data_IF_579800876034
#
_entry.id   IF_579800876034
#
_cell.length_a   1.000
_cell.length_b   1.000
_cell.length_c   1.000
_cell.angle_alpha   90.00
_cell.angle_beta   90.00
_cell.angle_gamma   90.00
#
_symmetry.space_group_name_H-M   'P 1'
#
loop_
_entity.id
_entity.type
_entity.pdbx_description
1 polymer ?
#
# COMPACT_ATOMS: atom_id res chain seq x y z
N UNK A 1 -8.68 -60.71 21.98
CA UNK A 1 -8.68 -59.60 23.09
C UNK A 1 -7.41 -58.45 22.33
N UNK A 2 -8.33 -57.52 21.77
CA UNK A 2 -7.80 -56.16 21.06
C UNK A 2 -7.84 -55.10 22.34
N UNK A 3 -6.91 -54.85 22.79
CA UNK A 3 -6.22 -53.73 23.81
C UNK A 3 -5.68 -53.06 22.89
N UNK A 4 -5.96 -51.83 22.45
CA UNK A 4 -5.42 -50.80 21.69
C UNK A 4 -5.11 -49.42 22.62
N UNK A 5 -3.42 -49.56 22.93
CA UNK A 5 -3.03 -48.22 23.49
C UNK A 5 -3.22 -46.85 22.82
N UNK A 6 -3.42 -47.05 21.65
CA UNK A 6 -2.61 -46.07 20.80
C UNK A 6 -3.06 -44.70 20.57
N UNK A 7 -4.18 -44.54 21.49
CA UNK A 7 -5.18 -43.44 21.14
C UNK A 7 -4.37 -41.87 21.75
N UNK A 8 -3.53 -42.15 23.61
CA UNK A 8 -3.18 -41.34 23.96
C UNK A 8 -1.85 -40.15 22.98
N UNK A 9 -0.89 -40.85 22.72
CA UNK A 9 0.05 -40.53 21.81
C UNK A 9 -0.23 -39.70 20.60
N UNK A 10 -1.24 -40.51 20.18
CA UNK A 10 -1.73 -39.52 18.45
C UNK A 10 -2.20 -38.17 19.05
N UNK A 11 -3.15 -37.85 20.27
CA UNK A 11 -3.75 -36.72 20.74
C UNK A 11 -2.95 -35.64 20.64
N UNK A 12 -1.48 -36.21 21.59
CA UNK A 12 -0.50 -34.94 21.98
C UNK A 12 0.07 -34.38 21.13
N UNK A 13 0.99 -35.50 19.60
CA UNK A 13 1.19 -35.02 18.27
C UNK A 13 0.37 -34.23 18.05
N UNK A 14 -1.38 -34.45 17.77
CA UNK A 14 -1.89 -33.48 16.99
C UNK A 14 -2.45 -31.98 17.90
N UNK A 15 -2.18 -32.02 18.89
CA UNK A 15 -2.07 -30.42 19.47
C UNK A 15 -1.10 -30.05 19.45
N UNK A 16 0.44 -30.54 19.77
CA UNK A 16 1.91 -30.26 19.52
C UNK A 16 1.75 -29.75 17.89
N UNK A 17 0.95 -30.30 16.62
CA UNK A 17 1.19 -29.49 15.46
C UNK A 17 0.12 -28.62 15.61
N UNK A 18 -0.47 -28.63 16.17
CA UNK A 18 -2.06 -27.43 16.08
C UNK A 18 -1.08 -26.45 17.00
N UNK A 19 -0.55 -26.05 18.07
CA UNK A 19 0.08 -25.29 18.61
C UNK A 19 0.85 -24.56 18.02
N UNK A 20 2.08 -25.75 16.83
CA UNK A 20 3.24 -25.15 16.26
C UNK A 20 2.53 -24.60 15.39
N UNK A 21 1.26 -25.03 14.32
CA UNK A 21 0.72 -24.04 12.96
C UNK A 21 0.50 -22.77 13.85
N UNK A 22 -0.17 -22.64 14.99
CA UNK A 22 -0.50 -21.63 15.77
C UNK A 22 0.32 -20.57 15.92
N UNK A 23 1.66 -20.80 16.13
CA UNK A 23 2.73 -19.93 16.52
C UNK A 23 3.19 -19.40 14.62
N UNK A 24 3.22 -20.36 13.97
CA UNK A 24 3.96 -19.79 12.66
C UNK A 24 2.59 -18.46 11.80
N UNK A 25 0.99 -19.01 12.20
CA UNK A 25 0.08 -18.14 11.84
C UNK A 25 0.13 -16.74 12.96
N UNK A 26 1.03 -16.66 13.76
CA UNK A 26 0.91 -15.27 14.15
C UNK A 26 2.23 -14.86 13.99
N UNK A 27 3.18 -15.49 13.70
CA UNK A 27 4.74 -14.94 13.02
C UNK A 27 4.18 -14.31 12.19
N UNK A 28 3.71 -15.12 10.85
CA UNK A 28 3.22 -14.84 9.95
C UNK A 28 2.27 -13.46 9.64
N UNK A 29 1.33 -13.60 10.31
CA UNK A 29 0.53 -12.28 10.64
C UNK A 29 1.30 -11.02 11.54
N UNK A 30 2.31 -11.22 12.16
CA UNK A 30 3.01 -9.95 12.72
C UNK A 30 3.82 -9.89 11.56
N UNK A 31 4.16 -10.50 11.17
CA UNK A 31 5.49 -10.09 9.79
C UNK A 31 4.84 -9.51 8.67
N UNK A 32 3.37 -10.02 8.44
CA UNK A 32 2.39 -9.28 7.30
C UNK A 32 2.02 -7.64 7.62
N UNK A 33 1.57 -7.33 8.81
CA UNK A 33 1.35 -6.29 9.77
C UNK A 33 2.49 -5.03 9.65
N UNK A 34 3.65 -5.74 9.92
CA UNK A 34 4.44 -4.77 10.06
C UNK A 34 4.77 -4.01 8.56
N UNK A 35 4.80 -4.79 7.61
CA UNK A 35 4.92 -4.47 5.85
C UNK A 35 4.12 -3.88 6.09
N UNK A 36 2.38 -4.14 6.10
CA UNK A 36 1.27 -3.51 5.75
C UNK A 36 1.25 -1.77 6.32
N UNK A 37 2.00 -1.35 7.47
CA UNK A 37 2.07 -0.25 8.15
C UNK A 37 2.98 0.68 7.34
N UNK A 38 4.68 -0.03 7.14
CA UNK A 38 5.09 0.14 6.12
C UNK A 38 4.73 0.66 4.68
N UNK A 39 3.87 0.01 4.08
CA UNK A 39 3.37 0.56 2.48
C UNK A 39 2.33 1.59 2.82
N UNK A 40 1.94 1.46 3.84
CA UNK A 40 0.24 2.29 4.07
C UNK A 40 1.06 3.64 4.39
N UNK A 41 1.88 3.75 5.36
CA UNK A 41 2.76 5.24 5.14
C UNK A 41 3.11 5.58 4.34
N UNK A 42 4.08 4.86 3.29
CA UNK A 42 4.46 4.95 2.06
C UNK A 42 3.47 5.96 1.17
N UNK A 43 2.37 5.17 0.58
CA UNK A 43 0.81 5.16 0.58
C UNK A 43 0.38 6.62 1.22
N UNK A 44 0.36 6.58 2.00
CA UNK A 44 -0.42 8.00 2.88
C UNK A 44 0.96 9.26 2.72
N UNK A 45 2.11 9.19 2.03
CA UNK A 45 2.68 9.87 1.87
C UNK A 45 2.89 10.77 0.49
N UNK A 46 2.86 9.25 -0.38
CA UNK A 46 2.65 9.53 -1.77
C UNK A 46 1.11 10.44 -1.93
N UNK A 47 0.07 9.94 -1.13
CA UNK A 47 -1.14 10.88 -1.17
C UNK A 47 -0.83 12.54 -1.05
N UNK A 48 -0.47 12.28 0.52
CA UNK A 48 0.36 13.56 0.38
C UNK A 48 0.80 14.61 -0.53
N UNK A 49 2.01 14.30 -0.86
CA UNK A 49 2.94 14.95 -2.10
C UNK A 49 1.63 15.05 -3.25
N UNK A 50 1.16 13.91 -3.61
CA UNK A 50 -0.02 14.21 -5.04
C UNK A 50 -1.20 15.22 -5.06
N UNK A 51 -1.24 15.35 -3.52
CA UNK A 51 -2.24 16.57 -3.21
C UNK A 51 -1.78 17.88 -3.47
N UNK A 52 -0.54 18.10 -2.84
CA UNK A 52 -0.01 19.47 -3.01
C UNK A 52 0.99 19.51 -4.55
N UNK A 53 1.00 18.76 -5.50
CA UNK A 53 1.23 18.33 -6.77
C UNK A 53 -0.19 19.36 -7.16
N UNK A 54 -1.28 18.81 -7.06
CA UNK A 54 -2.61 19.05 -7.80
C UNK A 54 -3.14 20.51 -7.31
N UNK A 55 -2.75 21.15 -5.64
CA UNK A 55 -2.82 22.58 -5.25
C UNK A 55 -1.91 23.15 -6.11
N UNK A 56 -0.57 23.00 -6.13
CA UNK A 56 0.62 23.95 -6.99
C UNK A 56 0.09 23.64 -8.78
N UNK A 57 -0.51 22.71 -9.39
CA UNK A 57 -1.01 23.21 -10.14
C UNK A 57 -2.26 24.35 -10.81
N UNK A 58 -2.89 23.49 -9.71
CA UNK A 58 -4.50 24.80 -9.11
C UNK A 58 -4.00 26.26 -9.50
N UNK A 59 -2.76 26.06 -8.61
CA UNK A 59 -2.28 27.71 -8.87
C UNK A 59 -1.61 28.13 -10.07
N UNK A 60 -1.18 27.42 -10.46
CA UNK A 60 -0.35 27.82 -12.12
C UNK A 60 -1.45 28.25 -12.60
N UNK A 61 -2.56 27.30 -12.88
CA UNK A 61 -3.77 27.19 -13.95
C UNK A 61 -4.53 28.80 -13.67
N UNK A 62 -4.69 29.27 -12.09
CA UNK A 62 -5.03 30.47 -11.58
C UNK A 62 -4.51 31.47 -12.23
N UNK A 63 -2.80 31.56 -11.97
CA UNK A 63 -1.63 32.22 -12.62
C UNK A 63 -2.24 32.51 -14.13
N UNK A 64 -2.47 31.52 -14.88
CA UNK A 64 -2.45 31.53 -16.29
C UNK A 64 -3.97 32.13 -16.80
N UNK A 65 -4.99 32.00 -16.17
CA UNK A 65 -6.35 32.79 -15.76
C UNK A 65 -6.34 33.82 -16.01
N UNK A 66 -5.66 34.23 -14.33
CA UNK A 66 -5.41 36.01 -14.17
C UNK A 66 -4.85 36.60 -15.65
N UNK A 67 -3.83 35.98 -16.24
CA UNK A 67 -2.35 36.41 -17.16
C UNK A 67 -3.51 36.88 -18.20
N UNK A 68 -4.27 35.70 -18.55
CA UNK A 68 -5.28 35.36 -19.86
C UNK A 68 -6.69 36.45 -19.29
N UNK A 69 -6.77 37.24 -18.21
CA UNK A 69 -7.72 38.07 -18.51
C UNK A 69 -7.00 39.58 -18.49
N UNK A 70 -6.23 39.44 -18.00
CA UNK A 70 -5.54 41.04 -17.95
C UNK A 70 -4.93 41.22 -19.35
N UNK A 71 -4.16 40.10 -20.44
CA UNK A 71 -4.61 40.59 -21.64
C UNK A 71 -5.35 40.92 -22.82
N UNK A 72 -6.38 39.68 -22.16
CA UNK A 72 -8.00 40.42 -22.82
C UNK A 72 -8.47 41.51 -22.65
N UNK A 73 -7.93 42.03 -21.36
CA UNK A 73 -8.43 43.78 -20.77
C UNK A 73 -7.74 44.82 -21.54
N UNK A 74 -6.37 44.35 -21.50
CA UNK A 74 -5.37 45.27 -22.38
C UNK A 74 -6.32 45.29 -24.20
N UNK A 75 -6.30 44.25 -24.68
CA UNK A 75 -6.48 44.21 -26.02
C UNK A 75 -7.48 44.74 -26.73
N UNK A 76 -8.35 44.95 -25.61
CA UNK A 76 -10.22 45.57 -25.87
C UNK A 76 -9.54 46.96 -25.52
N UNK A 77 -10.52 47.70 -26.38
CA UNK A 77 -10.09 49.40 -25.99
C UNK A 77 -11.05 49.55 -24.23
N UNK A 78 -11.46 48.67 -23.82
CA UNK A 78 -12.20 48.94 -22.31
C UNK A 78 -11.26 49.80 -21.27
N UNK A 79 -9.81 49.49 -21.19
CA UNK A 79 -9.14 50.37 -20.54
C UNK A 79 -8.45 51.38 -21.32
N UNK A 80 -9.71 52.53 -21.15
CA UNK A 80 -8.73 53.58 -21.88
C UNK A 80 -7.59 54.64 -21.11
N UNK A 81 -7.41 54.52 -20.22
CA UNK A 81 -6.54 54.89 -19.11
C UNK A 81 -5.20 54.48 -19.25
N UNK A 82 -4.30 54.69 -19.90
CA UNK A 82 -2.66 54.24 -19.98
C UNK A 82 -2.11 54.55 -18.63
N UNK A 83 -2.44 54.86 -17.60
CA UNK A 83 -1.85 54.61 -16.11
C UNK A 83 -2.26 53.12 -15.83
N UNK A 84 -3.85 52.47 -16.07
CA UNK A 84 -4.19 51.78 -15.81
C UNK A 84 -4.14 49.93 -16.39
N UNK A 85 -3.63 50.62 -17.96
CA UNK A 85 -3.15 49.80 -18.30
C UNK A 85 -1.63 49.60 -18.60
N UNK A 86 -0.91 50.25 -18.04
CA UNK A 86 0.59 50.12 -17.54
C UNK A 86 0.63 48.77 -16.39
N UNK A 87 -0.40 49.53 -15.74
CA UNK A 87 -0.44 48.78 -14.07
C UNK A 87 -1.07 47.13 -15.04
N UNK A 88 -1.67 46.82 -15.77
CA UNK A 88 -2.52 45.80 -15.48
C UNK A 88 -1.40 44.95 -16.58
N UNK A 89 -0.32 45.34 -17.39
CA UNK A 89 0.71 44.72 -17.86
C UNK A 89 1.71 44.40 -17.40
N UNK A 90 2.25 45.48 -16.30
CA UNK A 90 3.12 44.95 -15.31
C UNK A 90 2.30 44.25 -14.38
N UNK A 91 1.10 43.40 -13.90
CA UNK A 91 0.66 42.63 -13.42
C UNK A 91 0.27 41.48 -14.54
N UNK A 92 0.68 41.43 -15.55
CA UNK A 92 0.79 40.00 -16.54
C UNK A 92 2.31 39.79 -16.29
N UNK A 93 3.02 40.33 -16.68
CA UNK A 93 4.39 40.25 -16.62
C UNK A 93 4.67 39.05 -15.26
N UNK A 94 4.22 40.12 -14.41
CA UNK A 94 4.26 39.04 -12.92
C UNK A 94 3.85 38.09 -12.79
N UNK A 95 2.30 37.29 -13.17
CA UNK A 95 2.38 36.38 -13.31
C UNK A 95 2.50 35.65 -14.12
N UNK A 96 3.40 36.08 -15.34
CA UNK A 96 4.18 34.82 -16.42
C UNK A 96 5.17 34.64 -16.31
N UNK A 97 6.14 35.53 -15.56
CA UNK A 97 7.25 35.83 -14.95
C UNK A 97 7.50 34.61 -13.91
N UNK A 98 6.40 34.51 -13.25
CA UNK A 98 6.56 33.33 -11.78
C UNK A 98 5.71 31.58 -11.72
N UNK A 99 4.88 31.79 -13.30
CA UNK A 99 4.22 30.62 -13.45
C UNK A 99 5.04 29.20 -14.00
N UNK A 100 6.36 29.23 -14.73
CA UNK A 100 7.27 28.81 -14.71
C UNK A 100 7.87 27.63 -13.42
N UNK A 101 8.00 28.55 -12.29
CA UNK A 101 8.80 28.02 -10.95
C UNK A 101 7.79 27.29 -10.52
N UNK A 102 6.32 27.72 -10.16
CA UNK A 102 5.22 27.19 -9.77
C UNK A 102 4.89 25.65 -10.22
N UNK A 103 4.97 25.63 -12.10
CA UNK A 103 5.51 24.45 -12.64
C UNK A 103 5.99 23.35 -12.22
N UNK A 104 7.34 23.99 -12.50
CA UNK A 104 8.43 23.60 -11.68
C UNK A 104 8.56 22.62 -10.67
N UNK A 105 8.22 23.40 -9.53
CA UNK A 105 7.63 23.08 -8.34
C UNK A 105 6.31 21.83 -7.87
N UNK A 106 5.27 22.00 -8.94
CA UNK A 106 4.22 20.90 -8.96
C UNK A 106 4.53 19.46 -9.63
N UNK A 107 5.43 19.66 -10.74
CA UNK A 107 6.32 18.74 -11.33
C UNK A 107 7.49 17.54 -10.24
N UNK A 108 8.29 18.86 -9.22
CA UNK A 108 8.79 17.79 -8.50
C UNK A 108 8.02 17.00 -7.14
N UNK A 109 6.79 17.72 -7.19
CA UNK A 109 6.12 17.00 -6.09
C UNK A 109 5.26 16.29 -6.46
N UNK A 110 5.29 16.04 -8.11
CA UNK A 110 4.44 14.63 -8.48
C UNK A 110 5.30 13.50 -8.66
N UNK A 111 6.85 13.73 -9.06
CA UNK A 111 8.19 12.79 -9.30
C UNK A 111 8.14 12.29 -7.76
N UNK A 112 8.10 12.69 -6.85
CA UNK A 112 8.09 12.52 -5.17
C UNK A 112 6.94 11.72 -5.17
N UNK A 113 6.05 12.24 -5.47
CA UNK A 113 4.73 11.48 -5.37
C UNK A 113 4.66 9.85 -5.93
N UNK A 114 5.46 9.80 -7.04
CA UNK A 114 4.73 8.89 -7.94
C UNK A 114 6.52 7.90 -6.99
N UNK A 115 7.71 8.36 -6.81
CA UNK A 115 8.78 7.73 -6.20
C UNK A 115 8.25 6.70 -4.86
N UNK A 116 7.25 7.23 -3.93
CA UNK A 116 6.62 6.98 -2.93
C UNK A 116 5.50 5.83 -2.88
N UNK A 117 4.61 6.23 -3.96
CA UNK A 117 3.63 5.32 -4.67
C UNK A 117 4.58 3.94 -4.89
N UNK A 118 5.17 3.85 -5.75
CA UNK A 118 6.40 2.85 -6.19
C UNK A 118 6.81 2.20 -5.31
N UNK A 119 8.07 2.82 -4.13
CA UNK A 119 7.89 2.20 -2.75
C UNK A 119 6.81 1.65 -2.06
N UNK A 120 5.59 2.36 -2.08
CA UNK A 120 4.19 1.43 -1.62
C UNK A 120 4.00 0.13 -1.94
N UNK A 121 3.86 0.10 -3.31
CA UNK A 121 3.58 -1.01 -4.10
C UNK A 121 4.57 -1.93 -4.24
N UNK A 122 5.72 -1.35 -3.89
CA UNK A 122 7.36 -2.60 -4.13
C UNK A 122 6.69 -3.51 -2.29
N UNK A 123 6.75 -3.03 -1.04
CA UNK A 123 6.06 -3.46 0.11
C UNK A 123 4.58 -4.16 0.09
N UNK A 124 3.59 -3.76 -0.49
CA UNK A 124 2.53 -4.01 -0.56
C UNK A 124 2.47 -5.49 -1.39
N UNK A 125 3.03 -6.05 -2.03
CA UNK A 125 3.28 -7.39 -2.82
C UNK A 125 3.63 -8.13 -1.81
N UNK A 126 4.63 -7.98 -0.69
CA UNK A 126 4.78 -8.60 0.30
C UNK A 126 4.16 -9.08 1.08
N UNK A 127 3.32 -7.64 1.60
CA UNK A 127 2.69 -7.92 2.70
C UNK A 127 1.19 -9.24 1.94
N UNK A 128 0.75 -9.40 0.42
CA UNK A 128 -0.34 -9.81 0.12
C UNK A 128 0.51 -11.11 0.52
N UNK A 129 1.40 -11.78 0.01
CA UNK A 129 1.95 -13.32 -0.04
C UNK A 129 2.09 -13.50 1.89
N UNK A 130 2.47 -12.46 2.60
CA UNK A 130 2.63 -12.70 4.09
C UNK A 130 0.97 -13.38 4.85
N UNK A 131 0.23 -12.62 4.15
CA UNK A 131 -1.44 -13.15 4.49
C UNK A 131 -2.00 -13.96 3.80
N UNK A 132 -1.38 -14.13 2.49
CA UNK A 132 -1.92 -15.69 2.21
C UNK A 132 -1.11 -17.12 2.77
N UNK A 133 0.09 -16.67 3.30
CA UNK A 133 0.79 -17.99 4.47
C UNK A 133 -0.12 -17.54 5.44
N UNK A 134 -0.33 -16.45 6.08
CA UNK A 134 -1.22 -16.91 7.34
C UNK A 134 -2.05 -17.50 7.19
N UNK A 135 -3.23 -17.47 6.27
CA UNK A 135 -4.55 -17.96 5.80
C UNK A 135 -4.53 -19.27 5.52
N UNK A 136 -3.32 -19.87 5.09
CA UNK A 136 -2.57 -21.15 4.89
C UNK A 136 -2.83 -21.77 6.31
N UNK A 137 -1.98 -21.35 7.46
CA UNK A 137 -2.05 -21.81 8.63
C UNK A 137 -3.20 -21.90 9.13
N UNK A 138 -3.59 -20.92 8.84
CA UNK A 138 -5.53 -20.71 9.98
C UNK A 138 -6.17 -22.01 9.32
N UNK A 139 -6.21 -22.23 8.02
CA UNK A 139 -6.91 -23.27 7.35
C UNK A 139 -6.32 -24.47 8.00
N UNK A 140 -5.09 -25.12 8.19
CA UNK A 140 -4.00 -26.16 8.67
C UNK A 140 -5.14 -26.15 10.10
N UNK A 141 -4.84 -25.21 10.62
CA UNK A 141 -5.30 -25.26 12.26
C UNK A 141 -6.77 -25.78 12.84
N UNK A 142 -7.86 -25.15 11.65
CA UNK A 142 -9.58 -25.86 10.97
C UNK A 142 -9.41 -26.79 11.11
N UNK A 143 -8.65 -27.49 10.16
CA UNK A 143 -8.33 -29.04 9.74
C UNK A 143 -7.59 -29.79 10.85
N UNK A 144 -6.99 -29.75 11.49
CA UNK A 144 -6.45 -30.13 12.24
C UNK A 144 -7.49 -30.37 13.86
N UNK A 145 -8.35 -28.94 14.09
CA UNK A 145 -9.27 -29.39 14.96
C UNK A 145 -10.56 -30.30 14.67
N UNK A 146 -10.56 -30.04 13.37
CA UNK A 146 -12.07 -31.10 12.73
C UNK A 146 -11.24 -32.48 12.71
N UNK A 147 -9.91 -33.04 11.97
CA UNK A 147 -9.45 -34.02 12.20
C UNK A 147 -9.58 -34.42 13.88
N UNK A 148 -9.36 -33.81 14.37
CA UNK A 148 -9.29 -34.05 16.20
C UNK A 148 -10.87 -34.84 16.79
N UNK A 149 -11.70 -34.18 16.12
CA UNK A 149 -13.11 -34.02 16.29
C UNK A 149 -13.62 -35.62 15.69
N UNK A 150 -13.54 -35.60 14.77
CA UNK A 150 -14.03 -36.40 13.81
C UNK A 150 -13.18 -38.21 13.29
N UNK A 151 -11.76 -37.81 14.84
CA UNK A 151 -10.92 -39.15 14.39
C UNK A 151 -10.64 -39.50 13.07
N UNK A 152 -10.80 -39.09 11.91
CA UNK A 152 -10.36 -39.11 10.59
C UNK A 152 -9.11 -39.03 10.42
N UNK A 153 -8.47 -40.09 10.56
CA UNK A 153 -7.17 -39.87 10.30
C UNK A 153 -6.57 -40.09 8.62
N UNK A 154 -7.41 -39.80 7.66
CA UNK A 154 -7.26 -39.67 6.95
C UNK A 154 -7.09 -38.30 6.19
N UNK A 155 -7.22 -37.09 7.39
CA UNK A 155 -7.12 -35.86 7.13
C UNK A 155 -5.85 -35.29 7.34
N UNK A 156 -5.00 -35.93 8.21
CA UNK A 156 -3.23 -36.01 8.49
C UNK A 156 -2.18 -35.41 7.45
N UNK A 157 -2.60 -36.02 6.20
CA UNK A 157 -1.63 -35.96 4.77
C UNK A 157 -2.35 -34.63 4.07
N UNK A 158 -3.05 -33.93 4.61
CA UNK A 158 -3.88 -32.71 3.64
C UNK A 158 -2.91 -31.54 4.53
N UNK A 159 -3.41 -31.65 6.14
CA UNK A 159 -2.68 -30.90 6.70
C UNK A 159 -1.21 -30.50 6.61
N UNK A 160 -0.47 -31.78 6.42
CA UNK A 160 0.77 -31.81 6.08
C UNK A 160 1.01 -30.97 4.91
N UNK A 161 0.39 -31.39 3.90
CA UNK A 161 0.38 -30.01 2.37
C UNK A 161 0.46 -28.94 2.65
N UNK A 162 -1.18 -28.88 3.52
CA UNK A 162 -1.19 -27.15 3.85
C UNK A 162 0.18 -26.42 4.36
N UNK A 163 0.60 -27.35 5.63
CA UNK A 163 1.72 -26.57 6.76
C UNK A 163 2.84 -26.56 5.49
N UNK A 164 2.80 -27.53 5.07
CA UNK A 164 4.45 -27.21 4.13
C UNK A 164 4.40 -26.13 3.10
N UNK A 165 2.92 -25.91 2.37
CA UNK A 165 2.82 -24.68 1.30
C UNK A 165 2.58 -23.42 2.24
N UNK A 166 1.84 -23.44 3.44
CA UNK A 166 2.22 -22.29 4.19
C UNK A 166 3.69 -21.94 4.82
N UNK A 167 4.75 -22.57 4.64
CA UNK A 167 5.55 -22.66 5.17
C UNK A 167 6.81 -22.23 3.84
N UNK A 168 6.51 -22.48 2.99
CA UNK A 168 6.73 -22.14 1.44
C UNK A 168 6.47 -20.52 1.30
N UNK A 169 5.32 -20.57 1.15
CA UNK A 169 4.38 -18.85 1.06
C UNK A 169 4.91 -17.84 2.12
N UNK A 170 5.31 -18.22 3.49
CA UNK A 170 6.34 -17.83 4.51
C UNK A 170 7.53 -17.57 3.99
N UNK A 171 8.22 -18.08 3.66
CA UNK A 171 9.93 -18.43 3.27
C UNK A 171 10.11 -17.07 2.34
N UNK A 172 9.06 -17.27 0.92
CA UNK A 172 8.77 -16.64 -0.08
C UNK A 172 8.33 -15.05 0.20
N UNK A 173 7.33 -14.84 0.85
CA UNK A 173 7.06 -13.44 1.69
C UNK A 173 8.19 -12.92 2.32
N UNK A 174 8.96 -13.24 2.85
CA UNK A 174 10.02 -13.09 3.51
C UNK A 174 11.24 -12.67 2.80
N UNK A 175 11.62 -13.66 1.62
CA UNK A 175 12.75 -13.08 0.41
C UNK A 175 12.14 -12.02 -0.24
N UNK A 176 11.11 -11.84 -0.28
CA UNK A 176 10.54 -10.71 -1.39
C UNK A 176 10.58 -9.09 -0.46
N UNK A 177 10.75 -9.07 0.59
CA UNK A 177 10.83 -7.80 1.32
C UNK A 177 12.13 -7.17 2.05
N UNK A 178 13.22 -8.31 2.21
CA UNK A 178 14.71 -7.85 2.21
C UNK A 178 15.18 -7.52 1.19
#
# INVERSE_FOLDING_TARGET
MSHWPQARGANRLISLAAAILAVLAALGTLFAHHRSITALASKNQAILLQSRATDTYNAYEAKQIRFNIYRALISTDLVRDAKIRKQLEGAAATETESAPSVLEQAKLLERQAASEDERSQSVMKSYEMLQYAAASFQIAIVLVSISALVAARYLLPIVGILGTLGLALLAMGLAQGG
#
